data_IF_703177623247
#
_entry.id   IF_703177623247
#
_cell.length_a   1.000
_cell.length_b   1.000
_cell.length_c   1.000
_cell.angle_alpha   90.00
_cell.angle_beta   90.00
_cell.angle_gamma   90.00
#
_symmetry.space_group_name_H-M   'P 1'
#
loop_
_entity.id
_entity.type
_entity.pdbx_description
1 polymer ?
#
# COMPACT_ATOMS: atom_id res chain seq x y z
N UNK A 1 73.71 7.56 -9.44
CA UNK A 1 72.23 6.44 -9.74
C UNK A 1 71.57 6.39 -8.12
N UNK A 2 71.26 7.57 -8.16
CA UNK A 2 70.52 7.53 -6.36
C UNK A 2 68.95 8.36 -6.78
N UNK A 3 69.05 9.57 -7.66
CA UNK A 3 67.93 10.45 -7.57
C UNK A 3 66.78 9.90 -8.68
N UNK A 4 66.78 9.09 -9.44
CA UNK A 4 65.91 8.46 -10.15
C UNK A 4 64.68 7.64 -9.47
N UNK A 5 65.69 6.78 -8.34
CA UNK A 5 63.99 5.81 -7.69
C UNK A 5 63.60 6.70 -6.84
N UNK A 6 63.70 7.95 -6.20
CA UNK A 6 63.50 8.29 -5.22
C UNK A 6 61.56 9.37 -6.12
N UNK A 7 62.19 9.52 -7.58
CA UNK A 7 61.11 10.49 -7.97
C UNK A 7 59.84 9.30 -8.37
N UNK A 8 60.61 7.93 -8.96
CA UNK A 8 59.80 6.80 -9.09
C UNK A 8 58.72 6.57 -7.18
N UNK A 9 59.43 6.52 -6.74
CA UNK A 9 58.71 6.14 -5.39
C UNK A 9 57.89 7.85 -5.48
N UNK A 10 58.04 8.45 -5.29
CA UNK A 10 57.25 9.82 -4.90
C UNK A 10 55.94 9.62 -6.49
N UNK A 11 55.71 9.31 -7.23
CA UNK A 11 55.02 8.81 -8.31
C UNK A 11 53.97 7.84 -7.85
N UNK A 12 54.74 6.74 -7.16
CA UNK A 12 53.43 5.25 -6.35
C UNK A 12 53.09 6.33 -5.53
N UNK A 13 52.94 7.16 -4.61
CA UNK A 13 52.15 7.28 -3.38
C UNK A 13 51.16 9.07 -3.93
N UNK A 14 51.58 9.18 -4.80
CA UNK A 14 50.85 10.24 -5.31
C UNK A 14 50.02 9.42 -6.24
N UNK A 15 49.97 8.38 -7.29
CA UNK A 15 48.93 7.35 -7.47
C UNK A 15 47.74 7.20 -6.36
N UNK A 16 48.46 6.39 -5.22
CA UNK A 16 48.07 5.65 -4.03
C UNK A 16 46.76 6.96 -3.48
N UNK A 17 47.44 7.98 -3.63
CA UNK A 17 46.86 9.06 -2.41
C UNK A 17 45.38 9.49 -3.73
N UNK A 18 45.66 9.30 -4.75
CA UNK A 18 44.24 9.87 -6.06
C UNK A 18 43.55 8.74 -5.56
N UNK A 19 44.28 7.50 -5.78
CA UNK A 19 43.20 6.43 -5.67
C UNK A 19 42.16 6.42 -4.38
N UNK A 20 43.44 6.56 -3.11
CA UNK A 20 42.46 6.81 -1.97
C UNK A 20 41.54 8.03 -1.58
N UNK A 21 41.36 9.07 -2.30
CA UNK A 21 40.92 10.04 -2.83
C UNK A 21 39.35 10.01 -3.67
N UNK A 22 39.76 9.10 -4.52
CA UNK A 22 38.72 8.42 -5.45
C UNK A 22 37.79 7.56 -4.58
N UNK A 23 38.04 6.78 -4.04
CA UNK A 23 37.58 5.42 -2.86
C UNK A 23 36.56 6.48 -1.63
N UNK A 24 37.67 7.78 -1.61
CA UNK A 24 36.62 8.24 -0.28
C UNK A 24 35.26 9.27 -1.16
N UNK A 25 35.58 9.44 -2.18
CA UNK A 25 34.49 10.14 -2.82
C UNK A 25 33.27 9.25 -3.46
N UNK A 26 33.90 8.11 -3.55
CA UNK A 26 33.36 6.79 -4.26
C UNK A 26 31.88 6.75 -2.68
N UNK A 27 32.91 6.34 -1.56
CA UNK A 27 31.57 6.32 -0.60
C UNK A 27 30.86 7.03 0.47
N UNK A 28 30.57 8.42 -0.21
CA UNK A 28 29.63 9.42 -0.07
C UNK A 28 28.27 9.05 -0.95
N UNK A 29 28.47 8.18 -1.92
CA UNK A 29 27.23 7.92 -2.73
C UNK A 29 26.29 6.39 -2.34
N UNK A 30 27.52 5.66 -1.45
CA UNK A 30 26.94 4.65 -1.12
C UNK A 30 26.40 4.83 0.13
N UNK A 31 27.03 5.47 1.27
CA UNK A 31 26.89 5.97 2.28
C UNK A 31 25.15 6.68 2.67
N UNK A 32 25.02 7.36 1.30
CA UNK A 32 23.61 8.45 1.19
C UNK A 32 23.07 7.14 0.38
N UNK A 33 22.91 6.04 -0.24
CA UNK A 33 22.10 5.30 -0.25
C UNK A 33 21.85 4.15 0.07
N UNK A 34 22.62 3.68 1.26
CA UNK A 34 22.30 2.72 2.43
C UNK A 34 21.31 3.98 3.54
N UNK A 35 21.73 5.06 3.66
CA UNK A 35 20.60 6.01 4.63
C UNK A 35 19.35 6.15 3.65
N UNK A 36 19.10 6.15 2.64
CA UNK A 36 18.23 5.93 1.41
C UNK A 36 17.32 4.86 1.76
N UNK A 37 18.01 3.67 1.67
CA UNK A 37 17.34 2.55 1.88
C UNK A 37 17.07 2.16 3.47
N UNK A 38 17.55 2.75 4.57
CA UNK A 38 17.21 3.15 5.89
C UNK A 38 16.33 3.72 5.93
N UNK A 39 16.02 4.87 5.88
CA UNK A 39 15.11 5.74 5.88
C UNK A 39 13.80 5.11 5.49
N UNK A 40 13.82 4.68 3.84
CA UNK A 40 12.27 4.26 3.18
C UNK A 40 12.06 2.14 3.65
N UNK A 41 13.09 1.92 4.49
CA UNK A 41 12.93 0.65 5.38
C UNK A 41 11.86 1.04 6.60
N UNK A 42 12.56 2.02 7.16
CA UNK A 42 12.41 2.44 8.40
C UNK A 42 10.75 3.36 8.27
N UNK A 43 10.20 3.83 7.54
CA UNK A 43 9.04 4.87 6.72
C UNK A 43 8.38 3.48 6.49
N UNK A 44 8.66 2.01 5.62
CA UNK A 44 8.01 1.30 5.40
C UNK A 44 7.05 0.90 7.39
N UNK A 45 7.55 1.04 8.16
CA UNK A 45 6.77 1.07 9.09
C UNK A 45 5.70 2.15 9.37
N UNK A 46 5.22 3.52 8.81
CA UNK A 46 4.43 4.33 8.65
C UNK A 46 3.71 3.84 7.45
N UNK A 47 4.07 3.54 6.12
CA UNK A 47 3.05 3.03 4.90
C UNK A 47 1.88 1.85 5.49
N UNK A 48 1.92 1.12 6.85
CA UNK A 48 1.24 0.21 7.00
C UNK A 48 -0.12 0.64 6.79
N UNK A 49 -0.82 1.71 7.07
CA UNK A 49 -2.15 2.14 6.75
C UNK A 49 -3.08 1.99 5.56
N UNK A 50 -2.10 2.79 4.44
CA UNK A 50 -2.42 3.16 3.04
C UNK A 50 -2.36 1.74 2.58
N UNK A 51 -1.40 0.53 2.66
CA UNK A 51 -1.63 -0.56 2.47
C UNK A 51 -3.05 -1.16 3.14
N UNK A 52 -2.65 -1.12 4.51
CA UNK A 52 -3.92 -2.19 5.28
C UNK A 52 -5.34 -1.52 4.37
N UNK A 53 -5.45 -0.35 4.18
CA UNK A 53 -6.93 0.38 3.54
C UNK A 53 -7.08 -0.21 2.16
N UNK A 54 -5.83 -0.08 1.61
CA UNK A 54 -5.95 -0.89 0.16
C UNK A 54 -6.38 -2.44 0.26
N UNK A 55 -5.63 -2.92 1.00
CA UNK A 55 -6.14 -4.60 1.09
C UNK A 55 -7.42 -4.32 1.58
N UNK A 56 -7.77 -3.98 2.58
CA UNK A 56 -9.11 -4.18 3.21
C UNK A 56 -10.44 -3.80 1.94
N UNK A 57 -9.97 -2.62 1.13
CA UNK A 57 -10.89 -2.62 0.30
C UNK A 57 -11.14 -3.54 -1.03
N UNK A 58 -10.13 -3.67 -1.25
CA UNK A 58 -9.68 -5.21 -2.02
C UNK A 58 -10.43 -6.39 -1.60
N UNK A 59 -10.65 -6.67 -0.17
CA UNK A 59 -10.78 -7.50 0.65
C UNK A 59 -12.53 -7.59 0.63
N UNK A 60 -13.30 -6.20 0.72
CA UNK A 60 -14.21 -6.12 0.54
C UNK A 60 -15.39 -5.59 -0.83
N UNK A 61 -14.27 -5.50 -2.08
CA UNK A 61 -15.02 -5.91 -3.50
C UNK A 61 -15.03 -7.18 -3.74
N UNK A 62 -14.01 -8.32 -3.28
CA UNK A 62 -14.55 -9.40 -3.42
C UNK A 62 -15.25 -10.64 -2.84
N UNK A 63 -15.46 -9.99 -1.25
CA UNK A 63 -16.55 -10.20 -0.98
C UNK A 63 -18.28 -9.72 -1.08
N UNK A 64 -18.50 -8.71 -1.64
CA UNK A 64 -19.60 -8.15 -2.07
C UNK A 64 -19.78 -9.19 -3.54
N UNK A 65 -18.90 -8.99 -4.34
CA UNK A 65 -18.90 -10.11 -5.16
C UNK A 65 -19.69 -11.14 -5.14
N UNK A 66 -18.61 -11.97 -4.11
CA UNK A 66 -18.70 -13.13 -3.72
C UNK A 66 -20.55 -13.53 -3.37
N UNK A 67 -20.94 -12.38 -2.16
CA UNK A 67 -22.18 -12.56 -1.62
C UNK A 67 -23.08 -12.31 -2.69
N UNK A 68 -23.13 -11.47 -3.20
CA UNK A 68 -24.55 -10.71 -4.04
C UNK A 68 -24.17 -10.92 -5.74
N UNK A 69 -25.39 -11.41 -6.12
CA UNK A 69 -24.93 -11.44 -7.65
C UNK A 69 -25.55 -10.50 -8.19
N UNK A 70 -25.04 -9.99 -9.56
CA UNK A 70 -25.18 -9.42 -10.64
C UNK A 70 -26.63 -8.74 -11.02
N UNK A 71 -27.44 -7.50 -10.75
CA UNK A 71 -28.61 -7.46 -11.06
C UNK A 71 -29.65 -6.94 -9.89
N UNK A 72 -29.02 -7.85 -8.90
CA UNK A 72 -29.24 -7.83 -7.18
C UNK A 72 -29.76 -6.25 -6.91
N UNK A 73 -30.95 -5.97 -6.43
CA UNK A 73 -30.83 -4.52 -5.99
C UNK A 73 -30.58 -4.38 -4.16
N UNK A 74 -29.43 -4.21 -4.00
CA UNK A 74 -29.20 -3.57 -2.73
C UNK A 74 -29.06 -2.23 -1.86
N UNK A 75 -29.44 -2.41 -0.93
CA UNK A 75 -29.38 -1.05 0.00
C UNK A 75 -28.22 -0.92 0.90
N UNK A 76 -26.97 -0.40 0.72
CA UNK A 76 -25.83 -0.14 1.70
C UNK A 76 -26.22 0.71 3.12
N UNK A 77 -25.99 0.32 3.64
CA UNK A 77 -26.15 0.79 5.24
C UNK A 77 -24.65 0.45 5.94
N UNK A 78 -24.21 1.51 5.53
CA UNK A 78 -22.75 2.34 5.80
C UNK A 78 -22.69 3.80 6.39
N UNK A 79 -22.08 3.72 7.83
CA UNK A 79 -21.98 5.04 8.32
C UNK A 79 -20.61 5.71 7.97
N UNK A 80 -19.87 5.07 7.53
CA UNK A 80 -18.97 5.92 7.16
C UNK A 80 -18.41 6.52 5.51
N UNK A 81 -18.56 7.12 5.09
CA UNK A 81 -18.93 8.16 3.68
C UNK A 81 -18.09 7.72 2.74
N UNK A 82 -16.98 7.64 3.28
CA UNK A 82 -15.98 7.44 2.35
C UNK A 82 -16.13 5.70 1.70
N UNK A 83 -16.52 4.77 2.74
CA UNK A 83 -16.38 3.70 2.58
C UNK A 83 -17.92 3.30 2.22
N UNK A 84 -18.72 3.94 2.12
CA UNK A 84 -20.00 3.68 1.66
C UNK A 84 -19.99 4.26 0.01
N UNK A 85 -19.09 5.23 -0.10
CA UNK A 85 -18.82 5.54 -1.67
C UNK A 85 -17.88 4.74 -2.00
N UNK A 86 -16.87 3.61 -1.93
CA UNK A 86 -16.39 2.70 -2.07
C UNK A 86 -17.28 1.26 -2.13
N UNK A 87 -17.95 1.36 -1.60
CA UNK A 87 -18.92 -0.04 -1.54
C UNK A 87 -19.84 0.23 -2.80
N UNK A 88 -20.23 1.10 -2.87
CA UNK A 88 -21.13 1.45 -4.08
C UNK A 88 -20.83 1.99 -5.79
N UNK A 89 -19.69 1.97 -5.51
CA UNK A 89 -18.77 2.00 -6.58
C UNK A 89 -18.75 0.39 -6.72
N UNK A 90 -18.19 -0.19 -5.80
CA UNK A 90 -17.40 -1.89 -6.42
C UNK A 90 -19.23 -2.21 -6.95
N UNK A 91 -20.38 -2.12 -6.13
CA UNK A 91 -21.54 -2.48 -6.22
C UNK A 91 -21.48 -2.79 -8.08
N UNK A 92 -21.90 -1.52 -8.33
CA UNK A 92 -21.59 -0.75 -9.62
C UNK A 92 -21.17 -1.19 -10.27
N UNK A 93 -19.69 -1.40 -10.17
CA UNK A 93 -18.77 -2.09 -11.36
C UNK A 93 -19.12 -4.05 -10.99
N UNK A 94 -19.80 -4.46 -10.16
CA UNK A 94 -20.20 -5.80 -10.22
C UNK A 94 -21.43 -5.92 -10.67
N UNK A 95 -22.24 -4.89 -11.68
CA UNK A 95 -23.44 -5.21 -11.94
C UNK A 95 -24.62 -5.15 -10.96
N UNK A 96 -24.23 -4.61 -9.77
CA UNK A 96 -25.52 -4.94 -8.55
C UNK A 96 -26.07 -3.13 -8.40
N UNK A 97 -27.39 -3.55 -8.52
CA UNK A 97 -28.28 -2.00 -8.38
C UNK A 97 -28.39 -1.79 -7.05
N UNK A 98 -27.91 -0.58 -6.44
CA UNK A 98 -27.76 0.10 -5.34
C UNK A 98 -29.35 0.72 -5.57
N UNK A 99 -29.87 0.67 -4.49
CA UNK A 99 -31.21 1.58 -4.34
C UNK A 99 -31.03 2.28 -2.52
N UNK A 100 -31.70 3.41 -2.92
CA UNK A 100 -31.83 4.50 -1.63
C UNK A 100 -32.47 3.52 -1.16
N UNK A 101 -32.29 4.30 0.81
CA UNK A 101 -33.55 4.03 1.47
C UNK A 101 -35.18 3.78 1.30
N UNK A 102 -35.72 4.69 0.38
CA UNK A 102 -36.99 4.92 -0.15
C UNK A 102 -37.30 3.74 -0.96
N UNK A 103 -36.34 3.27 -1.90
CA UNK A 103 -36.43 2.27 -3.38
C UNK A 103 -36.31 0.58 -2.27
N UNK A 104 -37.45 -0.08 -3.37
CA UNK A 104 -37.25 -1.48 -2.40
C UNK A 104 -35.92 -2.11 -2.96
N UNK A 105 -35.68 -2.46 -2.05
CA UNK A 105 -34.19 -3.31 -1.93
C UNK A 105 -34.37 -5.04 -1.59
N UNK A 106 -34.07 -5.83 -2.26
CA UNK A 106 -33.98 -6.90 -2.23
C UNK A 106 -33.08 -7.61 -1.28
N UNK A 107 -32.12 -7.13 -0.98
CA UNK A 107 -30.90 -6.99 0.34
C UNK A 107 -30.59 -6.10 0.89
N UNK A 108 -30.13 -6.22 2.15
CA UNK A 108 -29.30 -5.20 2.69
C UNK A 108 -27.95 -5.23 2.87
N UNK A 109 -27.02 -4.83 2.54
CA UNK A 109 -25.48 -5.15 2.96
C UNK A 109 -24.79 -3.64 4.15
N UNK A 110 -24.17 -4.46 5.08
CA UNK A 110 -23.61 -3.66 5.74
C UNK A 110 -22.01 -4.21 6.15
N UNK A 111 -21.12 -3.57 6.73
CA UNK A 111 -20.05 -3.81 7.47
C UNK A 111 -20.36 -4.30 8.65
N UNK A 112 -19.95 -5.13 9.06
CA UNK A 112 -19.60 -6.03 10.68
C UNK A 112 -18.47 -5.40 11.39
N UNK A 113 -17.83 -4.89 12.31
CA UNK A 113 -16.56 -5.34 13.35
C UNK A 113 -16.73 -6.34 13.90
N UNK A 114 -15.70 -7.23 13.07
CA UNK A 114 -15.23 -8.86 13.41
C UNK A 114 -13.51 -8.84 13.67
N UNK A 115 -13.06 -8.83 14.81
CA UNK A 115 -11.86 -9.01 15.25
C UNK A 115 -11.24 -10.00 14.64
N UNK A 116 -12.05 -11.26 14.18
CA UNK A 116 -11.40 -12.75 13.67
C UNK A 116 -11.22 -12.61 12.32
N UNK A 117 -12.06 -11.37 11.79
CA UNK A 117 -11.96 -11.20 10.06
C UNK A 117 -10.36 -10.62 9.73
N UNK A 118 -10.05 -10.95 8.27
CA UNK A 118 -8.99 -10.33 8.14
C UNK A 118 -8.67 -8.97 7.72
N UNK A 119 -9.72 -8.16 7.80
CA UNK A 119 -9.50 -6.76 8.10
C UNK A 119 -10.15 -6.33 9.25
N UNK A 120 -10.37 -7.11 10.46
CA UNK A 120 -11.40 -6.46 11.44
C UNK A 120 -12.85 -5.87 11.27
N UNK A 121 -13.69 -6.33 10.24
CA UNK A 121 -14.63 -6.48 9.62
C UNK A 121 -14.87 -7.20 8.29
N UNK A 122 -16.48 -7.78 8.37
CA UNK A 122 -16.98 -8.58 7.76
C UNK A 122 -18.08 -8.06 7.11
N UNK A 123 -18.30 -8.12 5.81
CA UNK A 123 -19.59 -7.86 5.21
C UNK A 123 -20.45 -8.79 5.07
N UNK A 124 -21.66 -8.46 5.10
CA UNK A 124 -22.96 -9.30 5.94
C UNK A 124 -24.21 -8.67 4.99
N UNK A 125 -25.19 -9.63 4.62
CA UNK A 125 -26.03 -9.30 3.66
C UNK A 125 -27.35 -10.16 4.28
N UNK A 126 -28.79 -9.04 4.28
CA UNK A 126 -29.69 -9.50 5.45
C UNK A 126 -30.63 -9.35 4.35
N UNK A 127 -31.79 -9.58 4.14
CA UNK A 127 -33.16 -9.32 3.85
C UNK A 127 -33.86 -7.97 4.70
N UNK A 128 -33.90 -7.28 3.85
CA UNK A 128 -34.62 -5.75 4.21
C UNK A 128 -36.02 -6.34 5.35
N UNK A 129 -35.91 -5.59 6.21
CA UNK A 129 -37.38 -6.16 7.13
C UNK A 129 -38.76 -5.41 6.64
N UNK A 130 -39.86 -5.89 6.30
CA UNK A 130 -40.58 -5.96 5.80
C UNK A 130 -41.52 -4.79 6.20
#
# INVERSE_FOLDING_TARGET
MRRLSSLRSAGRLLVAALCALALLQAMRPAVYSTRVGIDTVRTAGEQHPARQYREKLEYLSRELHRQVPAGTRVLIVEEVPDLQLSLVEFASMHGIVVVDRTGRADLEVYLHPDPAAPHGVRLLTRKPAA
#
